data_IF_950197990762
#
_entry.id   IF_950197990762
#
_cell.length_a   1.000
_cell.length_b   1.000
_cell.length_c   1.000
_cell.angle_alpha   90.00
_cell.angle_beta   90.00
_cell.angle_gamma   90.00
#
_symmetry.space_group_name_H-M   'P 1'
#
loop_
_entity.id
_entity.type
_entity.pdbx_description
1 polymer ?
#
# COMPACT_ATOMS: atom_id res chain seq x y z
N UNK A 1 -24.68 0.21 -0.95
CA UNK A 1 -24.15 -0.84 -1.88
C UNK A 1 -23.18 0.30 -2.57
N UNK A 2 -21.90 -0.65 -2.89
CA UNK A 2 -20.70 -0.11 -3.77
C UNK A 2 -21.63 0.85 -4.83
N UNK A 3 -20.28 2.15 -4.91
CA UNK A 3 -20.82 3.60 -5.56
C UNK A 3 -21.64 4.11 -5.04
N UNK A 4 -22.77 4.00 -4.07
CA UNK A 4 -23.63 5.03 -2.90
C UNK A 4 -22.09 5.76 -2.60
N UNK A 5 -22.68 7.34 -2.84
CA UNK A 5 -22.30 8.71 -2.50
C UNK A 5 -22.77 9.18 -1.32
N UNK A 6 -22.59 9.83 -0.43
CA UNK A 6 -23.14 10.89 0.95
C UNK A 6 -22.35 11.91 0.86
N UNK A 7 -22.68 13.55 0.74
CA UNK A 7 -22.14 14.51 1.70
C UNK A 7 -21.59 14.60 2.91
N UNK A 8 -20.63 14.64 3.29
CA UNK A 8 -20.43 15.11 4.53
C UNK A 8 -19.43 16.63 4.80
N UNK A 9 -20.12 17.44 4.98
CA UNK A 9 -20.48 19.01 4.71
C UNK A 9 -19.71 19.23 3.47
N UNK A 10 -18.73 20.00 3.45
CA UNK A 10 -18.20 20.11 1.84
C UNK A 10 -17.24 19.18 1.06
N UNK A 11 -16.90 17.79 1.62
CA UNK A 11 -16.84 16.54 1.34
C UNK A 11 -18.03 15.28 0.47
N UNK A 12 -17.41 14.77 0.21
CA UNK A 12 -18.41 13.82 -0.57
C UNK A 12 -17.62 12.23 -0.27
N UNK A 13 -17.86 11.13 0.53
CA UNK A 13 -17.97 9.95 0.95
C UNK A 13 -18.40 8.84 -0.56
N UNK A 14 -17.65 8.43 -0.84
CA UNK A 14 -18.24 7.19 -1.62
C UNK A 14 -17.70 5.62 -1.09
N UNK A 15 -18.99 4.92 -1.44
CA UNK A 15 -18.57 3.59 -0.61
C UNK A 15 -18.24 2.29 -2.46
N UNK A 16 -16.90 2.31 -1.90
CA UNK A 16 -16.27 1.30 -3.19
C UNK A 16 -15.51 -0.19 -3.13
N UNK A 17 -16.21 -0.51 -1.67
CA UNK A 17 -16.35 -2.18 -1.07
C UNK A 17 -16.99 -2.02 -0.13
N UNK A 18 -16.94 -3.20 0.30
CA UNK A 18 -16.48 -4.67 -0.70
C UNK A 18 -17.70 -5.15 -1.90
N UNK A 19 -16.72 -4.97 -2.79
CA UNK A 19 -17.38 -5.34 -4.02
C UNK A 19 -17.59 -7.36 -4.87
N UNK A 20 -17.25 -7.80 -3.35
CA UNK A 20 -18.02 -9.40 -3.61
C UNK A 20 -18.31 -9.40 -2.11
N UNK A 21 -19.00 -10.59 -2.40
CA UNK A 21 -19.43 -11.55 -1.09
C UNK A 21 -17.72 -12.50 -0.40
N UNK A 22 -17.41 -12.57 0.63
CA UNK A 22 -15.77 -12.93 1.12
C UNK A 22 -16.27 -14.43 2.17
N UNK A 23 -15.97 -15.08 2.08
CA UNK A 23 -15.83 -15.90 3.50
C UNK A 23 -14.41 -15.73 4.40
N UNK A 24 -13.82 -14.72 4.40
CA UNK A 24 -13.01 -14.24 5.53
C UNK A 24 -13.80 -12.62 5.74
N UNK A 25 -13.56 -12.46 7.03
CA UNK A 25 -14.14 -11.37 7.57
C UNK A 25 -13.48 -9.65 7.46
N UNK A 26 -12.28 -9.82 6.86
CA UNK A 26 -11.31 -8.86 6.83
C UNK A 26 -12.07 -8.30 5.68
N UNK A 27 -12.05 -9.36 4.61
CA UNK A 27 -12.48 -9.04 2.83
C UNK A 27 -13.48 -8.63 2.53
N UNK A 28 -14.27 -8.66 4.10
CA UNK A 28 -16.03 -7.59 4.14
C UNK A 28 -15.65 -6.54 4.35
N UNK A 29 -14.37 -5.62 4.64
CA UNK A 29 -14.10 -4.65 5.29
C UNK A 29 -15.09 -3.13 4.29
N UNK A 30 -15.57 -2.00 5.15
CA UNK A 30 -15.69 -1.36 4.12
C UNK A 30 -14.99 -0.57 3.89
N UNK A 31 -14.67 -0.22 2.03
CA UNK A 31 -13.76 0.88 1.72
C UNK A 31 -14.69 1.77 1.22
N UNK A 32 -14.18 3.17 1.91
CA UNK A 32 -14.65 4.23 1.64
C UNK A 32 -13.66 5.38 0.97
N UNK A 33 -14.25 5.93 -0.32
CA UNK A 33 -13.25 6.86 -0.53
C UNK A 33 -13.63 8.50 -0.17
N UNK A 34 -13.17 9.59 0.35
CA UNK A 34 -13.27 10.51 0.53
C UNK A 34 -12.86 12.10 -0.14
N UNK A 35 -13.81 12.55 -0.88
CA UNK A 35 -13.01 13.52 -2.01
C UNK A 35 -13.66 14.71 -0.95
N UNK A 36 -12.36 15.99 -1.37
CA UNK A 36 -12.91 17.21 -0.96
C UNK A 36 -11.62 18.46 -1.30
N UNK A 37 -12.57 18.85 -2.27
CA UNK A 37 -11.91 20.19 -3.10
C UNK A 37 -10.76 19.14 -3.95
N UNK A 38 -9.09 19.09 -3.99
CA UNK A 38 -8.48 19.03 -4.74
C UNK A 38 -7.74 17.52 -3.98
N UNK A 39 -8.31 17.32 -2.13
CA UNK A 39 -7.74 16.22 -1.34
C UNK A 39 -8.74 15.17 -1.99
N UNK A 40 -8.11 13.41 -1.13
CA UNK A 40 -8.79 12.95 -1.03
C UNK A 40 -8.01 11.50 -0.47
N UNK A 41 -8.81 11.11 0.75
CA UNK A 41 -8.83 10.09 1.54
C UNK A 41 -9.04 8.53 1.29
N UNK A 42 -8.67 7.49 1.48
CA UNK A 42 -8.49 6.12 0.87
C UNK A 42 -8.73 5.45 2.40
N UNK A 43 -10.10 4.82 2.28
CA UNK A 43 -10.26 4.00 4.36
C UNK A 43 -10.50 2.82 3.74
N UNK A 44 -9.71 1.89 4.19
CA UNK A 44 -9.74 0.27 3.67
C UNK A 44 -10.01 -0.66 4.71
N UNK A 45 -10.02 -0.15 6.45
CA UNK A 45 -10.48 -1.24 7.44
C UNK A 45 -9.36 -2.20 7.55
N UNK A 46 -10.01 -2.82 7.64
CA UNK A 46 -8.65 -4.93 7.54
C UNK A 46 -8.83 -5.49 6.14
N UNK A 47 -9.23 -4.84 4.80
CA UNK A 47 -9.45 -5.63 3.71
C UNK A 47 -7.72 -6.41 3.87
N UNK A 48 -7.69 -7.24 2.94
CA UNK A 48 -7.22 -7.99 2.32
C UNK A 48 -6.51 -8.67 1.12
N UNK A 49 -5.52 -8.90 1.04
CA UNK A 49 -4.96 -9.34 -0.63
C UNK A 49 -5.95 -9.77 -1.70
N UNK A 50 -6.82 -10.35 -0.97
CA UNK A 50 -8.17 -11.00 -2.27
C UNK A 50 -9.20 -9.79 -2.58
N UNK A 51 -9.37 -9.33 -1.52
CA UNK A 51 -10.58 -7.98 -1.89
C UNK A 51 -9.83 -6.73 -2.74
N UNK A 52 -8.39 -7.00 -1.89
CA UNK A 52 -7.72 -5.60 -2.58
C UNK A 52 -7.58 -5.55 -4.14
N UNK A 53 -7.15 -7.21 -4.80
CA UNK A 53 -7.25 -7.67 -5.99
C UNK A 53 -8.50 -7.55 -6.86
N UNK A 54 -9.65 -8.07 -6.23
CA UNK A 54 -11.05 -7.37 -6.84
C UNK A 54 -11.06 -5.80 -6.67
N UNK A 55 -11.05 -5.22 -5.72
CA UNK A 55 -11.31 -3.84 -5.83
C UNK A 55 -10.66 -3.03 -7.06
N UNK A 56 -9.15 -3.51 -7.17
CA UNK A 56 -8.80 -3.16 -8.41
C UNK A 56 -9.12 -3.79 -9.39
N UNK A 57 -9.51 -4.69 -10.03
CA UNK A 57 -9.69 -5.00 -10.92
C UNK A 57 -11.23 -4.14 -11.38
N UNK A 58 -11.92 -4.34 -10.52
CA UNK A 58 -12.85 -3.34 -10.51
C UNK A 58 -13.47 -2.08 -11.52
N UNK A 59 -12.06 -1.41 -11.50
CA UNK A 59 -12.00 -0.43 -12.43
C UNK A 59 -12.36 0.98 -11.48
N UNK A 60 -12.32 0.76 -10.08
CA UNK A 60 -13.08 2.22 -9.24
C UNK A 60 -12.03 2.77 -9.10
N UNK A 61 -12.14 4.09 -8.86
CA UNK A 61 -10.80 5.33 -8.77
C UNK A 61 -10.32 5.04 -7.33
N UNK A 62 -9.11 4.62 -7.18
CA UNK A 62 -8.55 4.25 -6.15
C UNK A 62 -8.07 5.48 -5.85
N UNK A 63 -7.53 6.25 -6.67
CA UNK A 63 -6.14 7.37 -6.49
C UNK A 63 -6.62 8.22 -5.22
N UNK A 64 -5.90 7.91 -3.90
CA UNK A 64 -5.75 8.51 -2.97
C UNK A 64 -4.72 9.57 -2.30
N UNK A 65 -4.70 10.50 -2.23
CA UNK A 65 -3.58 11.39 -1.71
C UNK A 65 -3.19 10.48 -0.01
N UNK A 66 -4.15 10.48 0.88
CA UNK A 66 -4.13 9.61 2.62
C UNK A 66 -4.45 8.23 1.77
N UNK A 67 -4.07 7.26 2.35
CA UNK A 67 -4.39 6.13 2.84
C UNK A 67 -4.46 5.69 4.25
N UNK A 68 -5.70 5.28 4.47
CA UNK A 68 -5.08 4.06 5.44
C UNK A 68 -4.89 2.60 5.50
N UNK A 69 -3.55 2.40 6.26
CA UNK A 69 -3.28 1.25 5.68
C UNK A 69 -3.40 0.26 6.24
N UNK A 70 -4.45 -0.85 5.62
CA UNK A 70 -4.88 -1.70 5.42
C UNK A 70 -4.57 -2.86 6.90
N UNK A 71 -5.70 -3.20 7.25
CA UNK A 71 -5.44 -4.37 8.45
C UNK A 71 -4.02 -3.98 9.49
N UNK A 72 -4.14 -2.81 9.86
CA UNK A 72 -3.01 -2.33 10.90
C UNK A 72 -1.33 -2.19 10.64
N UNK A 73 -1.31 -2.72 9.24
CA UNK A 73 -0.04 -3.03 8.82
C UNK A 73 0.35 -3.90 8.74
N UNK A 74 -0.66 -5.19 8.78
CA UNK A 74 -0.47 -6.42 8.63
C UNK A 74 0.25 -6.76 7.28
N UNK A 75 1.29 -8.25 6.79
CA UNK A 75 1.35 -8.54 5.87
C UNK A 75 0.33 -9.22 4.88
N UNK A 76 -0.68 -9.63 5.37
CA UNK A 76 -1.60 -9.93 4.46
C UNK A 76 -2.75 -8.85 3.31
N UNK A 77 -2.16 -7.56 3.93
CA UNK A 77 -2.85 -6.37 3.32
C UNK A 77 -1.69 -5.25 2.52
N UNK A 78 -2.38 -4.20 1.55
CA UNK A 78 -1.39 -3.44 1.31
C UNK A 78 -0.38 -3.67 0.26
N UNK A 79 -1.10 -4.99 -0.56
CA UNK A 79 -0.14 -5.46 -2.04
C UNK A 79 0.14 -4.18 -2.48
N UNK A 80 1.75 -4.68 -3.32
CA UNK A 80 1.95 -3.66 -4.15
C UNK A 80 1.18 -3.41 -5.80
N UNK A 81 0.18 -4.33 -5.51
CA UNK A 81 -0.42 -4.12 -6.82
C UNK A 81 -2.03 -3.18 -6.82
N UNK A 82 -2.24 -2.96 -5.18
CA UNK A 82 -3.08 -2.41 -4.61
C UNK A 82 -2.52 -0.62 -4.25
N UNK A 83 -1.47 -0.89 -3.84
CA UNK A 83 -1.06 0.64 -3.66
C UNK A 83 -0.40 0.96 -4.87
N UNK A 84 -0.23 0.66 -5.81
CA UNK A 84 -0.30 1.49 -7.66
C UNK A 84 -0.97 1.82 -7.84
N UNK A 85 -2.19 1.23 -7.54
CA UNK A 85 -3.64 1.51 -8.06
C UNK A 85 -4.12 3.34 -6.98
N UNK A 86 -3.52 2.80 -5.67
CA UNK A 86 -3.72 4.05 -4.81
C UNK A 86 -2.97 5.23 -4.72
N UNK A 87 -1.52 5.03 -5.65
CA UNK A 87 -0.36 6.04 -5.25
C UNK A 87 -0.32 7.33 -3.88
N UNK A 88 -0.73 6.93 -2.24
CA UNK A 88 -0.79 7.46 -1.77
C UNK A 88 0.78 8.49 -1.59
N UNK A 89 0.18 10.17 -1.03
CA UNK A 89 1.72 10.62 -0.70
C UNK A 89 1.88 10.50 0.75
N UNK A 90 0.88 10.01 1.61
CA UNK A 90 1.02 9.61 3.10
C UNK A 90 -0.04 8.15 3.33
N UNK A 91 0.79 7.30 4.31
CA UNK A 91 -0.16 6.24 4.61
C UNK A 91 0.16 6.53 6.24
N UNK A 92 -1.29 5.94 6.85
CA UNK A 92 -1.51 5.77 8.08
C UNK A 92 -1.80 4.77 8.80
N UNK A 93 -0.77 3.98 9.55
CA UNK A 93 -1.48 2.78 10.47
C UNK A 93 -1.74 3.10 11.75
N UNK A 94 -2.71 2.75 11.75
CA UNK A 94 -3.37 2.42 13.09
C UNK A 94 -3.41 1.29 14.01
N UNK A 95 -2.16 1.23 14.88
CA UNK A 95 -2.16 0.00 15.75
C UNK A 95 -1.34 0.18 17.18
N UNK A 96 -1.57 -0.66 17.99
CA UNK A 96 -0.78 -0.77 18.87
C UNK A 96 0.32 -1.03 19.69
N UNK A 97 0.85 -0.32 20.90
CA UNK A 97 1.92 -0.38 21.74
C UNK A 97 1.96 -1.71 21.84
N UNK A 98 3.35 -1.93 21.39
CA UNK A 98 3.68 -3.64 21.91
C UNK A 98 2.34 -4.73 21.31
N UNK A 99 1.76 -4.04 20.83
CA UNK A 99 0.31 -5.43 19.84
C UNK A 99 0.54 -7.03 19.56
N UNK A 100 0.20 -7.94 20.19
CA UNK A 100 0.69 -9.31 20.20
C UNK A 100 0.87 -9.70 18.98
N UNK A 101 0.31 -9.16 17.59
CA UNK A 101 0.52 -9.41 16.10
C UNK A 101 1.70 -9.00 15.42
N UNK A 102 2.51 -8.30 16.18
CA UNK A 102 3.69 -7.40 15.57
C UNK A 102 3.48 -6.74 14.50
N UNK A 103 2.40 -5.84 14.65
CA UNK A 103 1.83 -5.16 13.54
C UNK A 103 2.96 -3.83 13.44
N UNK A 104 2.94 -2.94 12.68
CA UNK A 104 2.67 -2.98 11.28
C UNK A 104 4.29 -4.28 10.80
N UNK A 105 3.93 -5.57 10.07
CA UNK A 105 4.86 -6.03 9.93
C UNK A 105 5.95 -5.87 8.65
N UNK A 106 7.00 -5.93 8.42
CA UNK A 106 8.23 -5.25 8.01
C UNK A 106 7.84 -5.37 6.36
N UNK A 107 7.40 -6.68 6.24
CA UNK A 107 7.19 -6.56 4.32
C UNK A 107 5.93 -5.03 4.40
N UNK A 108 4.89 -4.94 5.29
CA UNK A 108 3.98 -3.70 4.76
C UNK A 108 4.84 -2.18 4.78
N UNK A 109 5.62 -2.41 5.84
CA UNK A 109 6.87 -0.95 5.75
C UNK A 109 7.23 -0.71 4.78
N UNK A 110 7.90 -2.00 3.86
CA UNK A 110 9.21 -2.26 2.78
C UNK A 110 8.21 -1.92 1.71
N UNK A 111 6.95 -2.35 1.37
CA UNK A 111 6.11 -2.02 0.74
C UNK A 111 5.84 0.09 0.46
N UNK A 112 5.69 0.17 1.35
CA UNK A 112 5.32 1.67 1.68
C UNK A 112 6.65 2.76 1.27
N UNK A 113 7.74 1.62 1.79
CA UNK A 113 9.00 2.87 1.59
C UNK A 113 9.54 3.00 0.08
N UNK A 114 9.29 1.55 -0.62
CA UNK A 114 9.70 1.48 -1.91
C UNK A 114 8.41 2.47 -2.61
N UNK A 115 7.70 2.76 -2.34
CA UNK A 115 6.59 3.48 -2.96
C UNK A 115 6.42 4.98 -2.29
N UNK A 116 7.63 5.54 -1.90
CA UNK A 116 7.74 7.00 -1.28
C UNK A 116 7.03 7.27 -0.60
N UNK A 117 6.22 6.40 -0.06
CA UNK A 117 5.03 6.84 1.23
C UNK A 117 5.55 7.28 2.25
N UNK A 118 4.87 8.44 2.55
CA UNK A 118 5.39 9.43 3.79
C UNK A 118 4.33 8.52 5.01
N UNK A 119 4.96 7.60 5.77
CA UNK A 119 4.38 6.76 7.28
C UNK A 119 4.00 7.31 8.69
N UNK A 120 3.12 7.69 9.02
CA UNK A 120 2.69 7.53 10.04
C UNK A 120 1.98 6.75 11.20
N UNK A 121 2.53 6.38 12.36
CA UNK A 121 2.20 5.14 13.01
C UNK A 121 1.59 5.67 14.50
N UNK A 122 0.77 5.21 14.97
CA UNK A 122 0.07 5.48 15.96
C UNK A 122 0.65 4.53 17.36
N UNK A 123 1.20 3.82 16.93
CA UNK A 123 1.91 2.82 17.97
C UNK A 123 3.18 3.96 18.87
N UNK A 124 3.92 5.35 17.89
CA UNK A 124 4.86 5.53 17.64
C UNK A 124 4.48 7.23 17.89
N UNK A 125 3.66 7.61 17.03
CA UNK A 125 3.18 9.18 17.61
C UNK A 125 2.07 9.42 18.10
N UNK A 126 1.39 8.25 18.86
CA UNK A 126 0.31 8.62 19.52
C UNK A 126 -1.39 8.48 19.04
N UNK A 127 -2.02 9.69 19.24
CA UNK A 127 -2.68 10.51 18.11
C UNK A 127 -2.45 11.00 17.17
N UNK A 128 -2.97 10.42 16.00
CA UNK A 128 -2.58 11.57 14.76
C UNK A 128 -3.88 11.95 13.93
N UNK A 129 -3.38 13.53 13.99
CA UNK A 129 -4.86 13.95 12.96
C UNK A 129 -4.64 14.66 11.36
N UNK A 130 -4.85 14.27 10.43
CA UNK A 130 -4.61 14.89 8.80
C UNK A 130 -5.89 15.46 9.23
N UNK A 131 -5.72 16.86 8.72
CA UNK A 131 -6.75 17.56 8.02
C UNK A 131 -6.41 18.34 6.97
N UNK A 132 -7.71 18.29 5.95
CA UNK A 132 -7.61 19.30 4.95
C UNK A 132 -8.55 20.74 5.02
N UNK A 133 -7.89 21.44 4.31
CA UNK A 133 -8.76 22.33 3.37
C UNK A 133 -9.31 22.48 2.09
N UNK A 134 -9.07 21.43 1.54
CA UNK A 134 -9.81 21.04 0.05
C UNK A 134 -8.60 21.43 -0.69
N UNK A 135 -7.23 21.35 -0.78
CA UNK A 135 -6.38 21.93 -1.12
C UNK A 135 -5.02 21.53 -0.67
N UNK A 136 -4.99 21.75 0.37
CA UNK A 136 -3.62 21.32 1.08
C UNK A 136 -4.24 20.69 2.41
N UNK A 137 -2.89 19.71 2.84
CA UNK A 137 -3.18 18.75 3.87
C UNK A 137 -2.00 19.65 4.90
N UNK A 138 -3.14 19.37 6.67
CA UNK A 138 -2.30 19.69 7.59
C UNK A 138 -2.03 18.54 8.78
N UNK A 139 -0.96 17.76 9.12
CA UNK A 139 -0.63 16.67 9.88
C UNK A 139 -0.04 16.93 11.17
N UNK A 140 -0.98 16.66 12.47
CA UNK A 140 -0.53 16.47 13.43
C UNK A 140 -0.56 15.19 14.89
N UNK A 141 0.48 15.53 15.34
CA UNK A 141 0.95 13.69 15.86
C UNK A 141 0.76 14.32 17.49
N UNK A 142 0.74 13.50 18.22
CA UNK A 142 0.84 13.71 19.78
C UNK A 142 2.51 13.94 20.11
N UNK A 143 3.23 12.50 19.75
CA UNK A 143 4.23 12.74 20.10
C UNK A 143 5.35 12.80 18.91
N UNK A 144 6.17 13.92 18.17
CA UNK A 144 7.47 13.68 17.43
C UNK A 144 7.92 12.45 17.20
N UNK A 145 8.11 11.86 16.48
CA UNK A 145 9.19 10.72 16.07
C UNK A 145 9.73 10.77 14.42
N UNK A 146 10.68 10.76 14.47
CA UNK A 146 12.01 10.73 12.93
C UNK A 146 11.51 10.10 12.11
N UNK A 147 11.37 10.54 10.86
CA UNK A 147 10.74 9.29 9.91
C UNK A 147 11.66 7.84 9.74
N UNK A 148 12.90 7.85 9.98
CA UNK A 148 13.59 7.07 9.86
C UNK A 148 13.17 5.88 11.27
N UNK A 149 12.58 6.34 11.99
CA UNK A 149 12.17 5.53 13.05
C UNK A 149 10.57 4.70 12.59
N UNK A 150 9.39 6.05 11.85
CA UNK A 150 8.71 5.73 11.45
C UNK A 150 8.34 4.32 10.33
N UNK A 151 9.44 4.43 9.65
CA UNK A 151 9.54 3.40 8.46
C UNK A 151 11.20 3.12 8.35
N UNK A 152 11.35 2.30 9.62
CA UNK A 152 13.00 2.42 9.40
C UNK A 152 13.70 1.19 7.96
N UNK A 153 14.64 2.02 7.60
CA UNK A 153 15.17 0.76 6.89
C UNK A 153 15.80 -0.50 7.93
N UNK A 154 15.38 -1.66 6.97
CA UNK A 154 16.07 -3.20 8.04
C UNK A 154 17.49 -2.34 8.12
N UNK A 155 18.39 -2.87 9.20
CA UNK A 155 19.88 -2.61 9.35
C UNK A 155 20.71 -3.37 8.70
N UNK A 156 19.99 -4.65 8.47
CA UNK A 156 20.30 -5.69 7.54
C UNK A 156 20.58 -5.26 6.07
N UNK A 157 20.00 -4.46 5.56
CA UNK A 157 20.16 -3.83 4.32
C UNK A 157 21.17 -2.52 4.15
N UNK A 158 21.99 -2.30 5.28
CA UNK A 158 22.80 -1.31 5.41
C UNK A 158 24.05 -1.78 4.46
N UNK A 159 23.80 -2.42 2.94
CA UNK A 159 24.25 -2.35 2.20
C UNK A 159 23.73 -2.38 0.36
N UNK A 160 23.47 -0.83 0.21
CA UNK A 160 23.16 -0.64 -1.21
C UNK A 160 22.94 -1.72 -2.61
N UNK A 161 21.77 -2.45 -2.02
CA UNK A 161 21.19 -3.02 -2.85
C UNK A 161 19.70 -2.75 -2.95
N UNK A 162 19.75 -1.78 -4.04
CA UNK A 162 18.15 -1.67 -4.62
C UNK A 162 18.28 -3.02 -5.35
N UNK A 163 16.38 -3.74 -4.59
CA UNK A 163 16.45 -5.17 -4.83
C UNK A 163 16.18 -4.81 -6.15
N UNK A 164 17.36 -5.41 -7.08
CA UNK A 164 17.16 -5.70 -8.27
C UNK A 164 15.84 -6.64 -8.52
N UNK A 165 15.47 -6.68 -9.75
CA UNK A 165 14.27 -7.39 -10.37
C UNK A 165 14.82 -7.77 -11.57
N UNK A 166 14.66 -9.49 -11.78
CA UNK A 166 15.56 -10.11 -13.00
C UNK A 166 14.40 -10.57 -13.43
N UNK A 167 13.97 -9.79 -14.88
CA UNK A 167 13.23 -9.88 -15.66
C UNK A 167 13.39 -10.97 -16.52
N UNK A 168 12.35 -11.87 -17.34
CA UNK A 168 12.96 -12.59 -18.20
C UNK A 168 12.25 -12.13 -19.73
N UNK A 169 13.16 -11.90 -20.27
CA UNK A 169 13.17 -11.43 -21.55
C UNK A 169 12.19 -11.81 -22.69
N UNK A 170 12.13 -13.01 -23.09
CA UNK A 170 10.90 -14.08 -22.99
C UNK A 170 9.73 -14.01 -22.64
N UNK A 171 9.76 -14.08 -21.66
CA UNK A 171 8.54 -14.75 -20.67
C UNK A 171 7.48 -13.08 -20.84
N UNK A 172 8.23 -12.14 -20.27
CA UNK A 172 7.70 -10.71 -20.11
C UNK A 172 6.91 -10.78 -18.70
N UNK A 173 7.88 -11.95 -17.65
CA UNK A 173 8.03 -11.86 -16.11
C UNK A 173 9.01 -11.38 -15.70
N UNK A 174 9.35 -10.73 -14.67
CA UNK A 174 9.95 -10.51 -13.74
C UNK A 174 10.01 -11.20 -12.24
N UNK A 175 11.05 -11.48 -11.40
CA UNK A 175 11.49 -12.20 -10.68
C UNK A 175 12.19 -11.82 -9.08
N UNK A 176 11.81 -11.82 -8.32
CA UNK A 176 13.01 -11.67 -7.22
C UNK A 176 14.35 -12.54 -7.32
N UNK A 177 15.48 -12.24 -6.87
CA UNK A 177 16.79 -12.36 -7.13
C UNK A 177 17.11 -13.99 -6.67
N UNK A 178 15.93 -14.24 -5.63
CA UNK A 178 15.92 -15.34 -4.95
C UNK A 178 15.06 -16.15 -5.44
N UNK A 179 14.20 -16.12 -6.78
CA UNK A 179 13.76 -16.98 -7.24
C UNK A 179 14.06 -18.27 -7.44
N UNK A 180 13.07 -19.34 -7.51
CA UNK A 180 13.64 -20.70 -7.74
C UNK A 180 13.17 -20.77 -9.21
N UNK A 181 12.91 -20.23 -9.66
CA UNK A 181 12.30 -20.42 -11.23
C UNK A 181 13.05 -18.89 -12.28
N UNK A 182 14.08 -18.39 -11.72
CA UNK A 182 14.75 -17.49 -12.86
C UNK A 182 15.02 -17.78 -13.81
N UNK A 183 15.08 -16.91 -14.90
CA UNK A 183 15.39 -17.28 -16.01
C UNK A 183 16.75 -17.29 -16.18
N UNK A 184 17.18 -18.34 -17.11
CA UNK A 184 18.86 -18.58 -18.00
C UNK A 184 19.47 -17.10 -17.88
N UNK A 185 20.56 -16.71 -17.91
CA UNK A 185 21.53 -15.60 -17.39
C UNK A 185 21.36 -15.10 -19.11
N UNK A 186 21.39 -15.47 -20.19
CA UNK A 186 21.28 -15.07 -20.91
C UNK A 186 20.33 -13.95 -21.68
N UNK A 187 18.76 -14.33 -20.94
CA UNK A 187 17.57 -14.30 -20.93
C UNK A 187 17.59 -13.23 -20.14
N UNK A 188 18.32 -13.00 -18.82
CA UNK A 188 18.16 -11.81 -17.79
C UNK A 188 17.78 -10.23 -18.18
N UNK A 189 16.87 -9.84 -17.92
CA UNK A 189 17.68 -8.09 -18.01
C UNK A 189 16.97 -7.36 -16.47
N UNK A 190 17.84 -6.77 -15.86
CA UNK A 190 17.52 -6.23 -14.12
C UNK A 190 16.96 -4.85 -13.93
N UNK A 191 16.23 -4.89 -13.93
CA UNK A 191 15.44 -3.86 -12.87
C UNK A 191 15.91 -3.44 -12.09
N UNK A 192 15.76 -1.86 -11.84
CA UNK A 192 16.10 -1.41 -10.45
C UNK A 192 14.67 -1.63 -9.09
N UNK A 193 13.77 -0.87 -9.77
CA UNK A 193 12.89 -1.23 -8.91
C UNK A 193 11.23 -2.13 -9.48
N UNK A 194 10.41 -1.82 -9.06
CA UNK A 194 9.25 -2.65 -9.34
C UNK A 194 8.50 -2.08 -10.41
N UNK A 195 8.47 -0.64 -10.34
CA UNK A 195 7.73 0.19 -11.21
C UNK A 195 8.48 -0.01 -12.36
N UNK A 196 10.06 0.12 -12.41
CA UNK A 196 11.13 -0.02 -13.91
C UNK A 196 10.22 -1.09 -14.94
N UNK A 197 10.27 -2.31 -13.62
CA UNK A 197 9.68 -3.44 -14.40
C UNK A 197 8.62 -3.48 -15.40
N UNK A 198 7.61 -2.65 -14.49
CA UNK A 198 6.26 -2.61 -14.82
C UNK A 198 6.08 -1.73 -16.23
N UNK A 199 6.84 -0.70 -16.04
CA UNK A 199 6.74 0.23 -16.98
C UNK A 199 7.73 0.01 -18.32
N UNK A 200 8.26 -1.17 -18.24
CA UNK A 200 8.84 -1.58 -19.50
C UNK A 200 8.45 -3.00 -19.90
N UNK A 201 6.82 -3.02 -19.60
CA UNK A 201 6.34 -3.94 -19.83
C UNK A 201 6.16 -5.36 -19.68
N UNK A 202 7.01 -5.60 -17.99
CA UNK A 202 6.85 -6.57 -17.64
C UNK A 202 5.72 -6.98 -16.52
N UNK A 203 5.77 -8.31 -15.81
CA UNK A 203 4.72 -8.59 -15.37
C UNK A 203 5.28 -9.51 -13.96
N UNK A 204 4.78 -9.58 -12.33
CA UNK A 204 5.14 -10.35 -11.87
C UNK A 204 5.38 -11.66 -11.60
N UNK A 205 6.19 -12.30 -11.71
CA UNK A 205 6.16 -13.91 -11.20
C UNK A 205 5.40 -14.45 -10.08
N UNK A 206 4.11 -15.08 -10.11
CA UNK A 206 3.23 -15.35 -9.06
C UNK A 206 3.79 -16.42 -8.15
N UNK A 207 5.32 -16.83 -7.95
CA UNK A 207 5.76 -17.92 -7.48
C UNK A 207 6.60 -17.01 -6.37
N UNK A 208 7.14 -15.63 -6.49
CA UNK A 208 8.11 -15.18 -5.94
C UNK A 208 7.44 -13.67 -5.46
N UNK A 209 6.74 -13.39 -6.26
CA UNK A 209 5.89 -12.14 -5.94
C UNK A 209 4.21 -11.89 -5.87
N UNK A 210 4.04 -11.77 -4.57
CA UNK A 210 2.77 -11.97 -4.18
C UNK A 210 2.15 -11.16 -3.40
#
# INVERSE_FOLDING_TARGET
>A
AVGTMWPLGGATVTMLGPVAQYSDTNDTSLVLRIDYGSTSFLLTGDMEKTAETDLVNSGANLRADVLQVGHHGSSTSTSYLFLNAVLPEMGVISCGVNNKYGHPHEETLSILRDAGVDVYRTDLQGTITIGSDGQNFTVGTEHFVPDSQLNPTDPSSSSTAQQAYIGNVNSKKFHLPTCANLPAEKNQILFSSYDEAIAAGYTPCASCIK
#
